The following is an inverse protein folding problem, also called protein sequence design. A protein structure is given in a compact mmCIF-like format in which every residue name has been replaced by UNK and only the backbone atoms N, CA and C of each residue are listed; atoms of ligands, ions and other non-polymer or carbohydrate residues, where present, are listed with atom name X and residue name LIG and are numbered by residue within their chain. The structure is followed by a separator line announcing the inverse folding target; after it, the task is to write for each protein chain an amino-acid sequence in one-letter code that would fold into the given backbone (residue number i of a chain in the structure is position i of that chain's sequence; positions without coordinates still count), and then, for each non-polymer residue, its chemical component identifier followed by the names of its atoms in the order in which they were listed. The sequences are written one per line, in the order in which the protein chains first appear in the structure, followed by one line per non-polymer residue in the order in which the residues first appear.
data_IF_040919766645
#
_entry.id   IF_040919766645
#
_cell.length_a   1.000
_cell.length_b   1.000
_cell.length_c   1.000
_cell.angle_alpha   90.00
_cell.angle_beta   90.00
_cell.angle_gamma   90.00
#
_symmetry.space_group_name_H-M   'P 1'
#
loop_
_entity.id
_entity.type
_entity.pdbx_description
1 polymer ?
#
# COMPACT_ATOMS: atom_id res chain seq x y z
N UNK A 1 -6.54 55.49 53.08
CA UNK A 1 -5.55 56.31 52.56
C UNK A 1 -4.46 55.14 51.74
N UNK A 2 -4.38 55.26 50.60
CA UNK A 2 -3.18 54.46 49.96
C UNK A 2 -2.92 52.54 50.50
N UNK A 3 -3.64 51.89 50.01
CA UNK A 3 -3.32 50.66 49.08
C UNK A 3 -1.99 50.44 48.99
N UNK A 4 -1.66 49.10 49.29
CA UNK A 4 -0.41 48.81 49.12
C UNK A 4 -0.51 47.49 47.95
N UNK A 5 -0.32 47.71 47.01
CA UNK A 5 -0.43 46.42 45.82
C UNK A 5 0.55 45.25 45.50
N UNK A 6 0.09 44.06 46.19
CA UNK A 6 0.71 42.96 45.50
C UNK A 6 0.95 42.63 44.43
N UNK A 7 1.89 42.95 43.31
CA UNK A 7 2.24 42.50 42.31
C UNK A 7 2.46 40.91 42.21
N UNK A 8 1.51 40.32 42.08
CA UNK A 8 1.35 39.17 41.18
C UNK A 8 1.89 38.67 39.44
N UNK A 9 3.27 38.74 39.08
CA UNK A 9 3.73 38.25 38.07
C UNK A 9 2.89 37.17 37.35
N UNK A 10 2.07 37.01 37.01
CA UNK A 10 1.32 35.95 35.77
C UNK A 10 2.24 36.10 34.85
N UNK A 11 2.92 35.28 34.05
CA UNK A 11 3.89 35.14 33.50
C UNK A 11 3.08 33.64 32.52
N UNK A 12 2.06 34.39 31.66
CA UNK A 12 1.23 33.35 30.76
C UNK A 12 1.73 32.59 29.63
N UNK A 13 2.50 31.62 30.00
CA UNK A 13 3.47 31.13 28.64
C UNK A 13 2.50 30.74 27.39
N UNK A 14 2.40 31.70 26.46
CA UNK A 14 2.03 31.43 25.70
C UNK A 14 2.34 30.03 24.80
N UNK A 15 1.53 29.16 25.34
CA UNK A 15 2.55 27.56 24.33
C UNK A 15 2.01 28.01 22.22
N UNK A 16 2.72 28.03 22.10
CA UNK A 16 2.33 27.87 20.68
C UNK A 16 2.30 26.97 20.41
N UNK A 17 1.36 26.60 20.21
CA UNK A 17 1.46 24.98 19.59
C UNK A 17 1.26 25.02 17.99
N UNK A 18 2.14 25.00 17.51
CA UNK A 18 2.85 24.81 16.22
C UNK A 18 2.05 23.16 15.43
N UNK A 19 0.90 23.41 15.08
CA UNK A 19 0.15 22.65 14.42
C UNK A 19 1.12 22.57 13.32
N UNK A 20 1.94 21.43 13.16
CA UNK A 20 2.80 20.35 12.02
C UNK A 20 1.83 20.25 11.09
N UNK A 21 1.66 20.80 9.92
CA UNK A 21 0.81 20.45 9.08
C UNK A 21 0.66 18.96 8.12
N UNK A 22 -0.15 18.41 8.37
CA UNK A 22 0.11 17.03 7.42
C UNK A 22 0.85 16.87 6.77
N UNK A 23 1.40 15.54 6.37
CA UNK A 23 2.25 15.27 5.62
C UNK A 23 1.45 14.06 4.70
N UNK A 24 1.59 14.77 3.43
CA UNK A 24 0.59 13.58 2.41
C UNK A 24 1.13 13.42 0.78
N UNK A 25 1.25 11.54 0.68
CA UNK A 25 1.69 11.52 -0.36
C UNK A 25 0.80 10.97 -1.34
N UNK A 26 1.02 11.13 -2.88
CA UNK A 26 0.30 10.52 -3.94
C UNK A 26 0.87 9.08 -4.08
N UNK A 27 -0.14 7.80 -4.46
CA UNK A 27 0.65 6.54 -4.72
C UNK A 27 -0.33 6.67 -5.99
N UNK A 28 0.41 6.22 -6.91
CA UNK A 28 -0.11 6.06 -8.63
C UNK A 28 -0.01 4.65 -8.84
N UNK A 29 -0.54 4.00 -10.59
CA UNK A 29 -0.17 2.74 -10.99
C UNK A 29 -0.85 1.81 -10.04
N UNK A 30 -2.19 2.40 -9.13
CA UNK A 30 -2.65 0.80 -8.23
C UNK A 30 -3.88 0.66 -9.01
N UNK A 31 -4.01 -0.97 -8.87
CA UNK A 31 -5.35 -1.50 -9.28
C UNK A 31 -6.33 -1.20 -8.77
N UNK A 32 -7.22 -0.42 -9.10
CA UNK A 32 -8.35 0.10 -8.68
C UNK A 32 -9.97 -0.49 -9.36
N UNK A 33 -10.11 -1.66 -10.18
CA UNK A 33 -11.32 -2.02 -11.09
C UNK A 33 -12.71 -1.93 -10.22
N UNK A 34 -12.68 -2.20 -9.34
CA UNK A 34 -14.02 -2.56 -8.74
C UNK A 34 -13.82 -1.25 -6.99
N UNK A 35 -15.51 -1.34 -6.65
CA UNK A 35 -16.09 -0.53 -5.23
C UNK A 35 -15.06 -1.28 -4.32
N UNK A 36 -15.07 -2.41 -4.09
CA UNK A 36 -14.44 -3.60 -3.31
C UNK A 36 -12.71 -3.44 -2.69
N UNK A 37 -12.35 -2.97 -4.33
CA UNK A 37 -10.72 -2.27 -4.09
C UNK A 37 -10.74 -1.30 -3.29
N UNK A 38 -11.44 0.32 -4.20
CA UNK A 38 -11.46 1.00 -3.14
C UNK A 38 -12.03 1.17 -1.33
N UNK A 39 -12.75 0.38 -1.02
CA UNK A 39 -12.99 -0.11 0.61
C UNK A 39 -12.05 -0.52 0.97
N UNK A 40 -11.17 -1.42 0.24
CA UNK A 40 -10.26 -2.59 0.65
C UNK A 40 -9.18 -1.58 1.11
N UNK A 41 -8.67 -0.36 0.32
CA UNK A 41 -7.75 0.30 0.35
C UNK A 41 -8.11 1.30 1.46
N UNK A 42 -9.15 1.87 1.56
CA UNK A 42 -9.63 2.50 2.66
C UNK A 42 -9.52 1.90 4.33
N UNK A 43 -9.94 0.02 4.32
CA UNK A 43 -9.61 -0.24 5.53
C UNK A 43 -8.24 -0.73 5.59
N UNK A 44 -7.81 -1.13 4.94
CA UNK A 44 -5.96 -1.09 4.81
C UNK A 44 -5.08 -0.03 5.64
N UNK A 45 -5.57 1.31 5.06
CA UNK A 45 -4.78 2.31 5.55
C UNK A 45 -5.26 3.17 6.86
N UNK A 46 -6.87 2.74 7.17
CA UNK A 46 -7.15 3.68 8.29
C UNK A 46 -7.30 2.31 9.40
N UNK A 47 -6.24 1.13 9.32
CA UNK A 47 -5.47 0.65 10.67
C UNK A 47 -4.45 1.12 11.42
N UNK A 48 -4.00 2.10 10.58
CA UNK A 48 -2.51 2.99 11.10
C UNK A 48 -3.31 4.51 11.04
N UNK A 49 -3.22 4.69 12.67
CA UNK A 49 -3.58 5.70 13.78
C UNK A 49 -2.72 6.56 12.97
N UNK A 50 -3.85 7.88 12.80
CA UNK A 50 -3.52 8.94 12.48
C UNK A 50 -3.45 9.10 10.69
N UNK A 51 -3.62 7.93 10.10
CA UNK A 51 -3.58 7.82 8.43
C UNK A 51 -5.29 7.72 8.03
N UNK A 52 -4.87 8.52 6.34
CA UNK A 52 -5.95 8.75 6.30
C UNK A 52 -6.05 8.82 4.43
N UNK A 53 -7.01 8.19 4.06
CA UNK A 53 -7.02 7.63 2.17
C UNK A 53 -8.27 8.33 1.33
N UNK A 54 -7.33 9.41 0.33
CA UNK A 54 -8.33 9.55 -0.72
C UNK A 54 -7.84 8.64 -1.63
N UNK A 55 -9.21 8.02 -1.87
CA UNK A 55 -8.66 7.01 -3.67
C UNK A 55 -9.55 7.06 -4.57
N UNK A 56 -8.67 7.34 -5.94
CA UNK A 56 -9.32 7.65 -6.76
C UNK A 56 -9.10 6.47 -8.02
N UNK A 57 -10.39 5.48 -8.00
CA UNK A 57 -10.50 4.64 -8.78
C UNK A 57 -10.40 4.58 -10.30
N UNK A 58 -11.08 5.92 -10.83
CA UNK A 58 -10.80 6.39 -12.23
C UNK A 58 -9.42 6.41 -12.58
N UNK A 59 -8.70 6.94 -11.91
CA UNK A 59 -6.86 7.61 -12.10
C UNK A 59 -5.99 6.47 -11.82
N UNK A 60 -6.88 5.65 -10.77
CA UNK A 60 -5.91 4.66 -10.28
C UNK A 60 -4.87 4.90 -9.02
N UNK A 61 -5.61 5.91 -8.23
CA UNK A 61 -4.82 6.41 -7.41
C UNK A 61 -5.06 6.57 -6.13
N UNK A 62 -4.23 6.68 -4.79
CA UNK A 62 -4.33 6.49 -3.43
C UNK A 62 -3.77 7.80 -3.11
N UNK A 63 -4.07 8.66 -2.19
CA UNK A 63 -3.35 9.90 -1.47
C UNK A 63 -3.71 9.51 -0.05
N UNK A 64 -2.34 9.83 0.17
CA UNK A 64 -2.19 8.99 2.01
C UNK A 64 -1.72 10.28 2.46
N UNK A 65 -2.68 10.57 3.65
CA UNK A 65 -2.91 11.61 4.40
C UNK A 65 -2.23 11.64 5.66
N UNK A 66 -1.04 11.90 6.80
CA UNK A 66 -1.22 11.80 8.20
C UNK A 66 -0.11 12.89 8.91
N UNK A 67 -0.07 12.64 10.03
CA UNK A 67 0.40 13.38 11.00
C UNK A 67 2.26 13.62 10.75
N UNK A 68 2.67 12.96 9.89
CA UNK A 68 4.62 12.55 9.22
C UNK A 68 4.58 11.50 8.48
N UNK A 69 5.09 11.96 7.86
CA UNK A 69 6.24 10.68 6.99
C UNK A 69 6.44 9.22 7.09
N UNK A 70 6.49 8.86 9.03
CA UNK A 70 6.86 7.84 9.29
C UNK A 70 5.76 7.12 8.86
N UNK A 71 4.71 8.10 9.45
CA UNK A 71 2.88 7.31 9.72
C UNK A 71 2.41 6.87 8.10
N UNK A 72 2.95 7.77 7.37
CA UNK A 72 2.92 7.67 6.00
C UNK A 72 3.11 6.51 5.31
N UNK A 73 4.38 6.22 6.14
CA UNK A 73 4.89 5.03 5.39
C UNK A 73 4.89 4.09 6.12
N UNK A 74 4.33 3.71 7.26
CA UNK A 74 3.25 2.44 7.90
C UNK A 74 2.11 2.61 6.65
N UNK A 75 1.40 3.79 6.62
CA UNK A 75 0.00 3.42 5.61
C UNK A 75 0.26 2.75 4.71
N UNK A 76 1.25 3.11 3.75
CA UNK A 76 1.94 2.60 2.55
C UNK A 76 1.68 1.15 2.72
N UNK A 77 3.05 0.53 3.58
CA UNK A 77 2.96 -0.87 4.01
C UNK A 77 1.92 -1.70 4.22
N UNK A 78 1.00 -0.91 4.77
CA UNK A 78 -0.29 -1.37 4.95
C UNK A 78 -1.15 -1.61 3.88
N UNK A 79 -1.32 -0.98 3.02
CA UNK A 79 -1.24 -0.96 1.62
C UNK A 79 -0.64 -2.18 0.66
N UNK A 80 0.51 -2.25 0.90
CA UNK A 80 1.24 -3.33 0.05
C UNK A 80 1.12 -4.73 0.80
N UNK A 81 1.21 -4.51 2.24
CA UNK A 81 0.35 -5.77 2.96
C UNK A 81 -0.87 -6.11 2.85
N UNK A 82 -1.86 -5.39 2.19
CA UNK A 82 -3.66 -5.80 1.80
C UNK A 82 -3.16 -5.56 0.25
N UNK A 83 -2.31 -6.15 -0.41
CA UNK A 83 -2.38 -6.82 -1.66
C UNK A 83 -2.42 -5.85 -3.03
N UNK A 84 -1.83 -4.74 -2.46
CA UNK A 84 -1.94 -3.09 -3.39
C UNK A 84 -0.79 -2.77 -3.73
N UNK A 85 -0.21 -2.89 -4.98
CA UNK A 85 0.56 -1.88 -5.03
C UNK A 85 0.90 -0.52 -6.08
N UNK A 86 1.67 0.17 -5.66
CA UNK A 86 1.88 1.66 -6.27
C UNK A 86 3.33 1.83 -6.18
N UNK A 87 3.11 3.40 -7.05
CA UNK A 87 4.40 4.09 -7.32
C UNK A 87 4.07 5.60 -6.37
N UNK A 88 5.35 6.05 -5.34
CA UNK A 88 5.09 7.06 -4.46
C UNK A 88 5.56 8.34 -5.38
N UNK A 89 4.87 9.19 -5.40
CA UNK A 89 5.52 10.77 -5.94
C UNK A 89 6.47 11.46 -4.68
N UNK A 90 6.13 10.97 -3.59
CA UNK A 90 7.50 11.34 -2.75
C UNK A 90 8.27 10.24 -2.71
N UNK A 91 10.23 10.46 -2.57
CA UNK A 91 10.76 9.75 -2.96
C UNK A 91 11.34 9.03 -1.55
N UNK A 92 10.87 9.72 -0.42
CA UNK A 92 11.37 9.48 1.22
C UNK A 92 10.09 8.25 1.20
N UNK A 93 8.85 8.32 0.90
CA UNK A 93 7.97 7.33 1.00
C UNK A 93 8.43 6.12 -0.11
N UNK A 94 8.88 4.52 0.52
CA UNK A 94 9.09 3.08 -0.34
C UNK A 94 8.40 2.64 -0.35
N UNK A 95 7.75 2.68 -1.69
CA UNK A 95 6.55 1.60 -1.84
C UNK A 95 7.60 -0.03 -2.06
N UNK A 96 7.85 -1.01 -1.19
CA UNK A 96 8.43 -2.15 -1.53
C UNK A 96 7.84 -2.84 -1.18
N UNK A 97 7.61 -3.94 -2.08
CA UNK A 97 7.16 -5.30 -1.57
C UNK A 97 7.81 -6.36 -1.28
N UNK A 98 7.76 -6.85 0.38
CA UNK A 98 8.35 -7.67 0.98
C UNK A 98 7.81 -9.13 0.65
N UNK A 99 8.28 -9.41 -0.60
CA UNK A 99 7.46 -10.44 -1.45
C UNK A 99 8.12 -12.09 -1.38
N UNK A 100 9.15 -11.93 -0.44
CA UNK A 100 10.21 -12.69 -0.15
C UNK A 100 10.76 -14.08 -1.25
N UNK A 101 10.67 -12.97 -2.52
CA UNK A 101 11.10 -14.37 -3.51
C UNK A 101 12.57 -14.15 -3.40
N UNK A 102 13.74 -15.25 -3.63
CA UNK A 102 14.69 -14.54 -3.94
C UNK A 102 15.72 -15.28 -5.11
N UNK A 103 15.20 -14.96 -6.13
CA UNK A 103 15.33 -14.70 -7.52
C UNK A 103 16.16 -15.78 -8.04
N UNK A 104 15.49 -16.82 -7.74
CA UNK A 104 15.56 -18.36 -8.23
C UNK A 104 14.64 -18.64 -9.32
N UNK A 105 15.41 -19.47 -10.23
CA UNK A 105 14.19 -20.62 -10.87
C UNK A 105 13.80 -21.58 -9.97
N UNK A 106 12.37 -21.67 -10.32
CA UNK A 106 11.44 -22.43 -9.43
C UNK A 106 10.66 -23.18 -10.69
N UNK A 107 10.25 -24.35 -10.58
CA UNK A 107 9.11 -25.19 -11.32
C UNK A 107 7.33 -24.62 -10.82
N UNK A 108 7.86 -24.29 -9.42
CA UNK A 108 6.49 -23.79 -9.06
C UNK A 108 6.46 -22.92 -7.82
N UNK A 109 5.71 -21.92 -7.17
CA UNK A 109 5.54 -20.89 -6.67
C UNK A 109 4.36 -20.49 -6.09
N UNK A 110 3.98 -20.88 -4.72
CA UNK A 110 2.73 -20.36 -4.21
C UNK A 110 2.96 -18.94 -3.61
N UNK A 111 2.15 -17.72 -4.12
CA UNK A 111 1.65 -16.67 -3.84
C UNK A 111 0.45 -16.21 -3.13
N UNK A 112 0.41 -15.39 -2.36
CA UNK A 112 -0.35 -14.80 -1.19
C UNK A 112 -0.32 -13.77 -0.88
N UNK A 113 -1.75 -13.54 -0.71
CA UNK A 113 -2.02 -11.87 0.11
C UNK A 113 -2.30 -10.72 -1.28
N UNK A 114 -2.47 -11.63 -2.47
CA UNK A 114 -2.52 -10.56 -3.55
C UNK A 114 -4.57 -10.55 -3.96
N UNK A 115 -4.70 -8.87 -3.62
CA UNK A 115 -6.25 -8.76 -3.66
C UNK A 115 -6.96 -8.95 -4.32
N UNK A 116 -8.15 -10.75 -4.76
CA UNK A 116 -8.41 -10.98 -5.48
C UNK A 116 -9.83 -11.30 -5.27
N UNK A 117 -10.63 -9.89 -4.55
CA UNK A 117 -12.01 -9.53 -4.77
C UNK A 117 -12.81 -9.88 -5.91
N UNK A 118 -12.71 -9.61 -6.75
CA UNK A 118 -13.36 -9.81 -8.53
C UNK A 118 -12.87 -10.28 -9.55
N UNK A 119 -13.81 -10.61 -10.79
CA UNK A 119 -12.84 -11.61 -11.97
C UNK A 119 -12.07 -10.73 -13.03
N UNK A 120 -11.98 -9.35 -12.48
CA UNK A 120 -11.41 -8.71 -13.49
C UNK A 120 -9.72 -8.66 -12.72
N UNK A 121 -9.57 -8.63 -11.31
CA UNK A 121 -8.03 -8.89 -10.39
C UNK A 121 -7.52 -10.15 -10.91
N UNK A 122 -8.68 -11.36 -11.04
CA UNK A 122 -8.42 -12.70 -11.43
C UNK A 122 -7.29 -12.07 -13.03
N UNK A 123 -7.99 -12.06 -13.81
CA UNK A 123 -7.82 -11.25 -15.22
C UNK A 123 -6.42 -10.57 -15.32
N UNK A 124 -6.06 -9.49 -14.58
CA UNK A 124 -5.02 -9.03 -14.63
C UNK A 124 -3.87 -9.60 -13.91
N UNK A 125 -4.18 -10.44 -12.75
CA UNK A 125 -2.87 -11.51 -12.34
C UNK A 125 -2.88 -12.69 -13.63
N UNK A 126 -3.36 -12.88 -14.54
CA UNK A 126 -3.35 -13.88 -15.47
C UNK A 126 -2.79 -13.37 -16.68
N UNK A 127 -2.90 -11.87 -16.94
CA UNK A 127 -2.13 -10.61 -17.88
C UNK A 127 -1.27 -11.02 -17.14
N UNK A 128 -0.49 -10.63 -16.28
CA UNK A 128 0.83 -10.20 -15.55
C UNK A 128 1.55 -11.06 -15.81
N UNK A 129 1.00 -12.81 -15.06
CA UNK A 129 1.98 -13.59 -15.29
C UNK A 129 2.51 -14.38 -16.60
N UNK A 130 1.21 -13.66 -17.53
CA UNK A 130 1.82 -14.53 -19.27
C UNK A 130 2.57 -13.90 -19.87
N UNK A 131 3.21 -12.29 -19.07
CA UNK A 131 4.25 -11.73 -19.37
C UNK A 131 5.70 -12.16 -19.08
N UNK A 132 5.46 -13.55 -18.03
CA UNK A 132 6.86 -13.59 -17.47
C UNK A 132 7.38 -14.79 -18.35
N UNK A 133 8.47 -15.10 -18.74
CA UNK A 133 9.20 -16.16 -19.16
C UNK A 133 9.44 -17.23 -18.58
N UNK A 134 8.71 -18.59 -19.47
CA UNK A 134 8.30 -19.96 -18.32
C UNK A 134 7.19 -20.32 -17.67
N UNK A 135 6.69 -18.56 -17.41
CA UNK A 135 5.69 -19.62 -16.59
C UNK A 135 4.70 -19.85 -17.41
N UNK A 136 3.21 -21.36 -16.94
CA UNK A 136 2.95 -22.08 -18.22
C UNK A 136 1.62 -22.35 -17.59
N UNK A 137 1.30 -21.82 -16.15
CA UNK A 137 -0.41 -21.76 -15.79
C UNK A 137 0.02 -21.03 -14.45
N UNK A 138 -1.16 -21.26 -13.89
CA UNK A 138 -1.60 -20.30 -12.39
C UNK A 138 -3.08 -20.69 -11.94
N UNK A 139 -3.57 -21.04 -10.62
CA UNK A 139 -4.85 -21.52 -10.14
C UNK A 139 -5.67 -20.23 -9.35
N UNK A 140 -4.93 -18.90 -9.81
CA UNK A 140 -5.02 -17.43 -9.33
C UNK A 140 -7.30 -17.61 -9.62
N UNK A 141 -8.04 -17.49 -9.14
CA UNK A 141 -9.59 -17.05 -8.79
C UNK A 141 -10.19 -16.53 -7.84
N UNK A 142 -11.03 -15.60 -7.93
CA UNK A 142 -11.81 -15.04 -7.20
C UNK A 142 -12.27 -15.35 -5.91
N UNK A 143 -11.38 -14.49 -4.64
CA UNK A 143 -11.95 -14.98 -3.27
C UNK A 143 -10.93 -15.94 -2.86
N UNK A 144 -10.06 -16.35 -3.52
CA UNK A 144 -9.00 -17.04 -3.13
C UNK A 144 -7.95 -16.51 -2.19
N UNK A 145 -6.76 -16.82 -1.32
CA UNK A 145 -5.87 -16.55 0.04
C UNK A 145 -4.80 -16.22 -0.84
N UNK A 146 -4.09 -17.58 -1.78
CA UNK A 146 -3.06 -17.78 -2.29
C UNK A 146 -3.36 -18.47 -3.48
N UNK A 147 -2.82 -18.64 -4.17
CA UNK A 147 -2.70 -19.01 -5.70
C UNK A 147 -1.37 -19.75 -6.09
N UNK A 148 -1.50 -21.02 -7.23
CA UNK A 148 -0.20 -21.51 -7.41
C UNK A 148 0.44 -20.70 -8.83
N UNK A 149 1.62 -20.51 -8.93
CA UNK A 149 2.42 -20.07 -10.56
C UNK A 149 3.01 -21.66 -11.19
N UNK A 150 2.95 -22.11 -11.85
CA UNK A 150 4.29 -23.26 -12.17
C UNK A 150 4.46 -22.61 -13.84
N UNK A 151 5.69 -23.35 -13.96
CA UNK A 151 6.45 -23.68 -15.30
C UNK A 151 8.04 -23.23 -14.86
N UNK A 152 8.97 -23.53 -15.75
CA UNK A 152 10.34 -22.93 -15.82
C UNK A 152 10.54 -21.34 -15.32
N UNK A 153 10.91 -20.60 -14.59
CA UNK A 153 10.98 -19.30 -14.31
C UNK A 153 11.02 -18.92 -13.10
N UNK A 154 11.98 -17.51 -13.38
CA UNK A 154 12.68 -16.96 -12.03
C UNK A 154 11.34 -16.27 -10.97
N UNK A 155 10.90 -16.90 -9.57
CA UNK A 155 10.72 -16.50 -8.89
C UNK A 155 10.45 -14.63 -8.78
N UNK A 156 11.11 -13.67 -8.91
CA UNK A 156 11.17 -12.53 -8.16
C UNK A 156 10.45 -12.37 -9.94
N UNK A 157 10.94 -12.43 -11.28
CA UNK A 157 9.91 -12.06 -12.12
C UNK A 157 8.22 -11.70 -11.86
N UNK A 158 7.91 -12.73 -11.37
CA UNK A 158 6.40 -12.92 -10.69
C UNK A 158 5.78 -11.69 -10.22
N UNK A 159 7.13 -11.35 -9.38
CA UNK A 159 6.14 -10.11 -8.23
C UNK A 159 6.66 -8.36 -9.16
N UNK A 160 7.92 -9.16 -9.79
CA UNK A 160 8.05 -7.65 -10.68
C UNK A 160 6.81 -7.11 -11.75
N UNK A 161 5.98 -8.36 -12.29
CA UNK A 161 5.08 -8.31 -12.90
C UNK A 161 4.03 -8.01 -12.25
N UNK A 162 3.60 -8.56 -11.06
CA UNK A 162 2.14 -8.23 -10.41
C UNK A 162 2.47 -6.95 -9.94
N UNK A 163 3.30 -6.02 -9.59
CA UNK A 163 3.61 -5.02 -8.89
C UNK A 163 3.07 -4.15 -10.02
N UNK A 164 3.66 -4.22 -11.33
CA UNK A 164 3.88 -3.66 -13.15
C UNK A 164 2.10 -3.72 -12.99
N UNK A 165 1.53 -4.15 -12.54
CA UNK A 165 0.24 -4.32 -12.95
C UNK A 165 -0.85 -3.76 -11.77
N UNK A 166 0.11 -3.16 -10.69
CA UNK A 166 -0.53 -2.28 -9.48
C UNK A 166 -1.25 -3.34 -8.34
N UNK A 167 -0.64 -4.74 -8.06
CA UNK A 167 -0.85 -5.87 -7.13
C UNK A 167 0.45 -6.37 -6.64
N UNK A 168 0.17 -6.32 -5.34
CA UNK A 168 0.87 -6.42 -4.26
C UNK A 168 1.18 -8.29 -3.78
N UNK A 169 1.66 -9.03 -3.41
CA UNK A 169 1.52 -10.33 -3.01
C UNK A 169 2.99 -10.80 -2.53
N UNK A 170 3.16 -11.92 -1.72
CA UNK A 170 4.52 -12.81 -1.23
C UNK A 170 4.22 -13.95 -1.59
N UNK A 171 5.45 -14.61 -1.11
CA UNK A 171 5.96 -16.14 -1.56
C UNK A 171 4.86 -16.47 0.04
N UNK A 172 4.36 -17.96 -0.27
CA UNK A 172 3.99 -18.49 1.01
C UNK A 172 4.92 -19.28 2.06
#
# INVERSE_FOLDING_TARGET
MKTLIIAAWAAFSLSLSASAADTSTKLTDVHLCCAGCVTGVEKAIGKVEGATAVVDDDAGTVTITAPDTKTVQKAADALVAAGYFGKSSDPSIKVVSDNGAKGKKVQSLKVKDVHLCCGKCVSVVNKALGTVTGVSGNTAAKGVKSFEVTGDFNDKEVFVALEKAGLAGKVE
#
